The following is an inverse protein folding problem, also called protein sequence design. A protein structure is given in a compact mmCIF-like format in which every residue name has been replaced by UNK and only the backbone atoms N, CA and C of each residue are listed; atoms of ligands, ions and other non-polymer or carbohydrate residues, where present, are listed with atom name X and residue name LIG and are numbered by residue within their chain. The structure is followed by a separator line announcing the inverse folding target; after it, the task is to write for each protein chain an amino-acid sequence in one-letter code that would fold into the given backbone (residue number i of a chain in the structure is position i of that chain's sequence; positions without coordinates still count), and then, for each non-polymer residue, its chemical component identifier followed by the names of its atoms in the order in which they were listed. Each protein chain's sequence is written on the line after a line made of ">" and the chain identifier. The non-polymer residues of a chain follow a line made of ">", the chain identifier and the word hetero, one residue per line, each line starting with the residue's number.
data_IF_875776312131
#
_entry.id   IF_875776312131
#
_cell.length_a   1.000
_cell.length_b   1.000
_cell.length_c   1.000
_cell.angle_alpha   90.00
_cell.angle_beta   90.00
_cell.angle_gamma   90.00
#
_symmetry.space_group_name_H-M   'P 1'
#
loop_
_entity.id
_entity.type
_entity.pdbx_description
1 polymer ?
#
# COMPACT_ATOMS: atom_id res chain seq x y z
N UNK A 1 5.61 9.50 -7.64
CA UNK A 1 3.77 8.88 -8.00
C UNK A 1 3.59 8.94 -6.28
N UNK A 2 2.48 9.39 -5.54
CA UNK A 2 1.99 8.80 -4.43
C UNK A 2 1.06 8.50 -4.34
N UNK A 3 0.81 7.17 -3.47
CA UNK A 3 0.14 5.94 -3.45
C UNK A 3 -1.25 6.11 -2.97
N UNK A 4 -1.35 7.00 -1.94
CA UNK A 4 -2.17 7.30 -1.06
C UNK A 4 -3.64 8.21 -1.71
N UNK A 5 -3.30 8.73 -2.79
CA UNK A 5 -4.46 8.90 -4.07
C UNK A 5 -5.39 7.86 -4.63
N UNK A 6 -4.13 6.71 -4.94
CA UNK A 6 -5.20 5.52 -5.89
C UNK A 6 -6.02 5.08 -4.53
N UNK A 7 -5.65 5.06 -3.33
CA UNK A 7 -6.17 4.70 -2.53
C UNK A 7 -8.04 4.85 -2.09
N UNK A 8 -7.97 6.39 -2.28
CA UNK A 8 -9.18 7.45 -1.65
C UNK A 8 -10.38 7.03 -2.82
N UNK A 9 -9.98 6.13 -4.07
CA UNK A 9 -10.84 6.13 -4.80
C UNK A 9 -12.21 5.21 -4.64
N UNK A 10 -13.24 5.38 -4.92
CA UNK A 10 -14.80 5.14 -4.05
C UNK A 10 -14.60 3.53 -4.44
N UNK A 11 -14.14 2.80 -5.74
CA UNK A 11 -14.12 1.64 -6.10
C UNK A 11 -12.83 0.71 -4.85
N UNK A 12 -12.56 1.20 -4.50
CA UNK A 12 -10.90 0.74 -3.35
C UNK A 12 -11.03 1.14 -1.75
N UNK A 13 -11.62 2.60 -1.30
CA UNK A 13 -12.17 3.42 -0.40
C UNK A 13 -12.43 1.64 0.96
N UNK A 14 -13.55 0.94 0.05
CA UNK A 14 -13.87 -0.09 0.61
C UNK A 14 -13.08 -1.22 1.34
N UNK A 15 -12.18 -1.42 0.48
CA UNK A 15 -10.63 -2.68 0.74
C UNK A 15 -10.08 -1.93 1.49
N UNK A 16 -9.55 -0.87 1.15
CA UNK A 16 -8.24 -0.04 2.62
C UNK A 16 -9.81 -0.04 4.12
N UNK A 17 -10.79 0.46 4.25
CA UNK A 17 -11.13 0.53 5.55
C UNK A 17 -11.15 -1.19 5.94
N UNK A 18 -11.42 -2.61 5.46
CA UNK A 18 -11.45 -3.51 5.39
C UNK A 18 -10.39 -4.54 6.22
N UNK A 19 -8.97 -3.16 5.40
CA UNK A 19 -7.54 -3.60 5.75
C UNK A 19 -7.75 -3.10 6.83
N UNK A 20 -7.85 -2.07 7.41
CA UNK A 20 -7.51 -0.92 8.42
C UNK A 20 -8.57 -1.53 9.92
N UNK A 21 -9.80 -2.21 9.21
CA UNK A 21 -10.60 -2.75 10.71
C UNK A 21 -10.33 -4.31 10.52
N UNK A 22 -9.25 -5.05 9.89
CA UNK A 22 -8.81 -6.56 10.41
C UNK A 22 -8.20 -7.01 11.64
N UNK A 23 -9.14 -7.71 12.24
CA UNK A 23 -8.49 -7.92 13.36
C UNK A 23 -7.02 -9.38 14.02
N UNK A 24 -6.59 -9.50 12.24
CA UNK A 24 -5.33 -10.17 12.46
C UNK A 24 -4.63 -10.13 11.12
N UNK A 25 -3.67 -10.34 10.77
CA UNK A 25 -2.87 -10.60 9.77
C UNK A 25 -3.13 -11.17 8.50
N UNK A 26 -4.29 -13.01 8.77
CA UNK A 26 -4.78 -12.89 7.58
C UNK A 26 -5.65 -12.62 6.82
N UNK A 27 -6.76 -11.55 7.90
CA UNK A 27 -7.85 -11.07 7.65
C UNK A 27 -7.22 -9.55 6.67
N UNK A 28 -5.94 -9.06 6.93
CA UNK A 28 -5.53 -7.94 6.53
C UNK A 28 -5.16 -8.35 5.04
N UNK A 29 -4.45 -9.54 4.66
CA UNK A 29 -3.94 -10.27 3.47
C UNK A 29 -5.06 -10.42 2.40
N UNK A 30 -6.38 -10.41 2.90
CA UNK A 30 -7.59 -10.79 2.26
C UNK A 30 -8.26 -9.49 1.65
N UNK A 31 -7.75 -8.46 2.65
CA UNK A 31 -8.69 -7.32 2.12
C UNK A 31 -7.25 -6.51 1.11
N UNK A 32 -6.07 -6.85 1.24
CA UNK A 32 -5.13 -6.41 0.25
C UNK A 32 -4.97 -7.07 -0.92
N UNK A 33 -5.39 -8.17 -1.12
CA UNK A 33 -5.36 -9.19 -2.27
C UNK A 33 -6.69 -8.29 -3.30
N UNK A 34 -7.64 -7.89 -2.34
CA UNK A 34 -8.75 -7.26 -2.79
C UNK A 34 -8.34 -5.87 -3.79
N UNK A 35 -7.18 -5.37 -3.55
CA UNK A 35 -6.35 -4.09 -4.02
C UNK A 35 -5.45 -4.34 -4.46
N UNK A 36 -4.85 -5.52 -5.02
CA UNK A 36 -3.47 -5.67 -5.09
C UNK A 36 -3.59 -5.06 -6.91
N UNK A 37 -4.66 -6.16 -7.52
CA UNK A 37 -5.23 -6.12 -9.21
C UNK A 37 -5.62 -4.34 -9.53
N UNK A 38 -6.09 -3.71 -8.03
CA UNK A 38 -6.65 -2.19 -8.47
C UNK A 38 -5.22 -1.19 -9.03
N UNK A 39 -4.59 -1.69 -7.95
CA UNK A 39 -2.74 -0.87 -7.66
C UNK A 39 -2.21 -1.42 -9.07
N UNK A 40 -2.17 -2.69 -9.71
CA UNK A 40 -1.48 -2.94 -10.62
C UNK A 40 -1.79 -2.31 -11.42
N UNK A 41 -2.80 -2.25 -11.81
CA UNK A 41 -3.38 -1.82 -13.00
C UNK A 41 -2.94 0.21 -13.36
N UNK A 42 -3.57 0.59 -11.98
CA UNK A 42 -2.41 2.17 -11.76
C UNK A 42 -1.24 2.30 -12.46
N UNK A 43 -0.43 1.00 -12.01
CA UNK A 43 1.04 1.32 -11.99
C UNK A 43 1.80 0.92 -13.52
N UNK A 44 0.61 0.18 -14.22
CA UNK A 44 0.85 -0.37 -15.59
C UNK A 44 0.49 0.97 -16.65
N UNK A 45 -0.61 1.69 -16.32
CA UNK A 45 -1.14 3.22 -16.50
C UNK A 45 -0.08 3.82 -16.63
N UNK A 46 0.70 4.35 -15.22
CA UNK A 46 1.85 5.35 -15.24
C UNK A 46 2.99 4.58 -15.72
N UNK A 47 3.76 3.38 -15.71
CA UNK A 47 4.63 2.75 -16.67
C UNK A 47 4.51 3.29 -18.33
N UNK A 48 3.61 2.50 -19.00
CA UNK A 48 3.03 2.76 -20.39
C UNK A 48 2.87 4.75 -20.63
N UNK A 49 2.64 5.16 -19.84
CA UNK A 49 2.99 7.17 -20.01
C UNK A 49 3.73 7.25 -20.36
N UNK A 50 4.97 6.97 -19.26
CA UNK A 50 5.75 7.24 -18.91
C UNK A 50 7.24 6.53 -20.14
N UNK A 51 7.20 5.91 -20.80
CA UNK A 51 7.74 5.46 -22.17
C UNK A 51 8.55 4.56 -21.62
N UNK A 52 9.46 4.11 -20.35
CA UNK A 52 10.58 3.95 -19.83
C UNK A 52 11.41 4.83 -19.18
N UNK A 53 10.66 5.67 -18.84
CA UNK A 53 11.20 6.99 -17.96
C UNK A 53 11.18 6.73 -16.24
N UNK A 54 12.45 7.01 -15.59
CA UNK A 54 11.95 6.07 -14.57
C UNK A 54 10.69 7.04 -13.58
N UNK A 55 10.08 5.55 -12.96
CA UNK A 55 9.27 6.28 -11.93
C UNK A 55 9.42 6.16 -10.24
N UNK A 56 9.29 7.01 -9.91
CA UNK A 56 9.50 7.10 -7.84
C UNK A 56 8.37 6.95 -7.89
N UNK A 57 7.97 5.51 -6.72
CA UNK A 57 6.87 5.88 -6.51
C UNK A 57 6.88 5.50 -4.63
N UNK A 58 6.06 6.37 -4.17
CA UNK A 58 6.02 7.20 -2.78
C UNK A 58 5.20 5.33 -2.08
N UNK A 59 5.57 4.94 -1.17
CA UNK A 59 5.00 4.33 -0.70
C UNK A 59 3.67 4.34 0.68
N UNK A 60 2.76 4.34 0.94
CA UNK A 60 1.55 4.58 1.66
C UNK A 60 2.52 5.64 2.71
N UNK A 61 2.16 6.93 2.89
CA UNK A 61 2.42 7.80 4.05
C UNK A 61 1.46 8.26 4.66
N UNK A 62 -0.30 8.42 4.83
CA UNK A 62 -0.69 8.89 5.42
C UNK A 62 -1.12 7.87 6.84
N UNK A 63 -1.75 8.56 7.84
CA UNK A 63 -1.91 7.96 8.65
C UNK A 63 -2.93 6.79 8.74
N UNK A 64 -3.88 6.08 9.13
CA UNK A 64 -4.95 4.95 8.81
C UNK A 64 -6.40 5.41 8.92
N UNK A 65 -6.22 6.44 10.03
CA UNK A 65 -7.53 6.95 10.44
C UNK A 65 -8.05 7.93 9.24
N UNK A 66 -7.07 8.74 8.36
CA UNK A 66 -7.52 9.56 7.03
C UNK A 66 -8.25 8.92 6.33
N UNK A 67 -8.67 7.39 6.41
CA UNK A 67 -9.51 6.42 5.37
C UNK A 67 -10.58 6.22 5.70
N UNK A 68 -11.07 6.65 7.23
CA UNK A 68 -12.06 6.13 8.05
C UNK A 68 -13.08 7.45 8.23
N UNK A 69 -14.27 7.25 8.22
CA UNK A 69 -14.86 8.13 8.67
C UNK A 69 -14.90 8.69 10.13
N UNK A 70 -15.17 10.16 10.78
CA UNK A 70 -15.35 10.97 11.70
C UNK A 70 -16.68 11.05 12.33
N UNK A 71 -17.93 10.98 11.38
CA UNK A 71 -19.24 11.68 12.21
C UNK A 71 -19.77 9.63 12.89
N UNK A 72 -20.58 9.88 13.87
CA UNK A 72 -21.25 8.85 14.43
C UNK A 72 -21.86 7.94 13.07
N UNK A 73 -22.88 8.80 12.20
CA UNK A 73 -23.55 8.07 11.33
C UNK A 73 -23.07 7.26 10.16
N UNK A 74 -21.90 7.75 9.84
CA UNK A 74 -21.22 7.58 8.40
C UNK A 74 -20.15 6.20 9.39
N UNK A 75 -19.94 6.59 10.24
CA UNK A 75 -19.61 5.02 11.26
C UNK A 75 -20.56 4.12 11.14
N UNK A 76 -21.69 4.28 11.52
CA UNK A 76 -22.86 3.52 11.55
C UNK A 76 -23.25 2.11 10.49
N UNK A 77 -23.24 3.25 9.19
CA UNK A 77 -23.62 2.79 7.94
C UNK A 77 -22.27 2.19 7.36
N UNK A 78 -20.75 2.87 7.53
CA UNK A 78 -19.80 1.84 7.55
C UNK A 78 -20.16 0.66 7.99
N UNK A 79 -20.28 0.85 9.90
CA UNK A 79 -19.90 -0.75 10.57
C UNK A 79 -21.17 -1.56 9.82
N UNK A 80 -22.37 -1.07 9.06
CA UNK A 80 -23.43 -2.05 8.51
C UNK A 80 -22.26 -3.00 7.28
N UNK A 81 -21.87 -1.89 6.47
CA UNK A 81 -21.22 -2.03 5.04
C UNK A 81 -20.01 -3.72 5.55
N UNK A 82 -19.20 -3.47 6.53
CA UNK A 82 -17.77 -4.20 7.08
C UNK A 82 -18.78 -5.34 7.87
N UNK A 83 -19.72 -5.41 8.18
CA UNK A 83 -20.38 -6.54 8.89
C UNK A 83 -20.00 -6.43 10.17
N UNK A 84 -19.65 -5.27 11.23
CA UNK A 84 -19.21 -5.17 12.66
C UNK A 84 -20.23 -4.14 13.41
N UNK A 85 -19.67 -4.44 14.38
CA UNK A 85 -20.99 -3.34 15.23
C UNK A 85 -20.39 -1.98 15.01
N UNK A 86 -20.86 -1.57 15.69
CA UNK A 86 -20.86 0.04 16.08
C UNK A 86 -19.80 0.71 16.36
N UNK A 87 -19.82 -0.21 17.88
CA UNK A 87 -18.80 0.06 19.12
C UNK A 87 -17.47 -0.76 18.54
N UNK A 88 -17.47 -1.78 17.89
CA UNK A 88 -16.32 -1.98 17.33
C UNK A 88 -15.67 -1.10 16.34
N UNK A 89 -16.54 -0.43 15.18
CA UNK A 89 -15.48 0.16 14.35
C UNK A 89 -15.47 1.92 15.50
N UNK A 90 -15.84 1.79 16.14
CA UNK A 90 -15.88 3.17 16.43
C UNK A 90 -14.85 3.36 17.43
N UNK A 91 -14.59 1.90 18.31
CA UNK A 91 -13.39 2.04 19.03
C UNK A 91 -11.82 1.79 18.12
N UNK A 92 -12.07 1.15 17.07
CA UNK A 92 -10.85 1.32 16.20
C UNK A 92 -10.99 2.79 15.39
N UNK A 93 -11.75 3.26 15.66
CA UNK A 93 -11.43 5.03 14.51
C UNK A 93 -10.73 5.62 15.92
N UNK A 94 -11.46 5.37 17.30
CA UNK A 94 -11.24 6.19 18.46
C UNK A 94 -9.51 5.96 18.63
N UNK A 95 -9.08 4.54 18.70
CA UNK A 95 -7.48 3.99 18.88
C UNK A 95 -6.54 4.65 17.80
N UNK A 96 -7.14 4.77 16.72
CA UNK A 96 -6.14 5.31 15.92
C UNK A 96 -6.49 6.91 15.32
N UNK A 97 -7.10 7.11 16.55
CA UNK A 97 -7.60 8.76 16.72
C UNK A 97 -6.37 9.77 17.42
N UNK A 98 -5.39 9.90 16.55
CA UNK A 98 -4.05 10.27 17.15
C UNK A 98 -3.91 12.10 17.43
N UNK A 99 -4.07 12.79 18.79
CA UNK A 99 -3.61 14.06 18.54
C UNK A 99 -2.67 15.03 18.13
N UNK A 100 -1.53 14.19 17.63
CA UNK A 100 -1.26 14.97 16.69
C UNK A 100 -1.00 14.29 15.25
N UNK A 101 -1.57 13.37 14.16
CA UNK A 101 -1.68 12.90 13.02
C UNK A 101 -0.23 12.97 12.08
N UNK A 102 0.54 14.79 12.21
CA UNK A 102 1.52 14.30 11.81
C UNK A 102 2.92 13.63 11.83
N UNK A 103 3.11 13.21 13.28
CA UNK A 103 4.07 12.62 14.18
C UNK A 103 4.04 11.41 14.63
N UNK A 104 3.11 10.65 14.12
CA UNK A 104 2.57 9.23 14.93
C UNK A 104 2.79 8.25 13.40
N UNK A 105 1.88 7.39 13.88
CA UNK A 105 2.00 5.96 13.14
C UNK A 105 1.48 5.84 11.13
N UNK A 106 2.83 6.40 10.56
CA UNK A 106 2.87 6.61 9.13
C UNK A 106 3.99 6.69 8.53
N UNK A 107 3.94 6.20 6.84
CA UNK A 107 4.89 5.97 5.99
C UNK A 107 5.40 4.85 6.72
N UNK A 108 7.16 4.74 6.78
CA UNK A 108 7.34 3.52 7.04
C UNK A 108 7.32 3.00 8.66
N UNK A 109 6.56 3.32 9.47
CA UNK A 109 6.31 2.59 10.92
C UNK A 109 5.22 1.95 10.71
N UNK A 110 4.43 2.27 9.32
CA UNK A 110 2.92 1.36 9.19
C UNK A 110 3.54 0.26 8.39
N UNK A 111 4.51 0.71 7.28
CA UNK A 111 5.13 -0.62 6.88
C UNK A 111 5.75 -1.64 7.89
N UNK A 112 6.43 -1.15 8.51
CA UNK A 112 7.20 -1.83 9.98
C UNK A 112 5.81 -2.39 10.57
N UNK A 113 5.00 -1.84 11.34
CA UNK A 113 3.98 -2.09 11.95
C UNK A 113 3.18 -3.47 11.35
N UNK A 114 2.83 -3.34 9.87
CA UNK A 114 1.96 -4.05 9.18
C UNK A 114 2.75 -4.59 7.50
N UNK A 115 3.72 -5.01 7.83
CA UNK A 115 4.62 -5.63 6.30
C UNK A 115 4.18 -5.69 5.49
N UNK A 116 2.57 -6.69 5.59
CA UNK A 116 2.23 -6.97 4.10
C UNK A 116 1.48 -6.22 3.57
N UNK A 117 1.51 -4.63 3.99
CA UNK A 117 1.09 -3.60 3.15
C UNK A 117 2.27 -3.25 2.09
N UNK A 118 3.57 -3.20 2.65
CA UNK A 118 5.04 -2.86 1.66
C UNK A 118 4.77 -3.60 0.70
N UNK A 119 4.38 -5.33 0.94
CA UNK A 119 4.81 -6.20 0.17
C UNK A 119 3.56 -6.67 -0.94
N UNK A 120 2.49 -5.87 -0.43
CA UNK A 120 1.36 -5.60 -1.51
C UNK A 120 2.17 -4.67 -2.77
N UNK A 121 2.23 -3.41 -1.76
CA UNK A 121 2.40 -2.32 -2.72
C UNK A 121 3.87 -2.70 -3.57
N UNK A 122 4.63 -3.53 -2.92
CA UNK A 122 5.76 -3.73 -3.87
C UNK A 122 5.61 -5.17 -4.77
N UNK A 123 4.51 -6.17 -4.72
CA UNK A 123 4.42 -6.84 -5.42
C UNK A 123 3.16 -5.93 -6.85
N UNK A 124 2.33 -5.00 -6.60
CA UNK A 124 1.81 -4.17 -7.26
C UNK A 124 2.83 -3.54 -8.09
N UNK A 125 3.56 -2.99 -7.78
CA UNK A 125 5.22 -2.14 -8.71
C UNK A 125 5.70 -2.64 -9.40
N UNK A 126 6.23 -4.45 -9.11
CA UNK A 126 7.17 -4.98 -10.05
C UNK A 126 5.77 -5.76 -10.93
N UNK A 127 5.21 -6.23 -10.15
CA UNK A 127 4.48 -6.91 -11.64
C UNK A 127 3.38 -6.15 -12.57
N UNK A 128 3.56 -4.73 -12.50
CA UNK A 128 2.98 -4.00 -13.83
C UNK A 128 4.33 -3.50 -14.25
N UNK A 129 5.23 -3.40 -13.56
CA UNK A 129 6.62 -3.29 -14.56
C UNK A 129 7.31 -4.38 -15.93
N UNK A 130 6.78 -5.72 -14.96
CA UNK A 130 7.36 -7.14 -15.75
C UNK A 130 5.97 -6.85 -16.65
N UNK A 131 5.27 -6.95 -17.02
CA UNK A 131 3.63 -6.62 -17.83
C UNK A 131 3.92 -5.47 -18.71
N UNK A 132 4.13 -4.51 -18.45
CA UNK A 132 4.62 -3.17 -19.74
C UNK A 132 5.74 -3.17 -20.33
N UNK A 133 7.15 -3.99 -19.44
CA UNK A 133 8.35 -4.56 -20.10
C UNK A 133 7.30 -5.63 -21.03
N UNK A 134 6.95 -6.41 -20.91
CA UNK A 134 6.53 -7.46 -22.07
C UNK A 134 5.36 -7.28 -22.94
N UNK A 135 4.62 -6.10 -22.87
CA UNK A 135 3.50 -5.74 -23.53
C UNK A 135 3.91 -4.74 -24.53
N UNK A 136 4.99 -3.87 -23.74
CA UNK A 136 5.11 -2.27 -24.85
C UNK A 136 7.13 -2.39 -25.30
N UNK A 137 7.82 -3.46 -24.57
CA UNK A 137 9.00 -3.51 -24.70
C UNK A 137 9.91 -2.47 -24.10
N UNK A 138 9.41 -1.61 -22.79
CA UNK A 138 9.89 -0.47 -22.52
C UNK A 138 10.99 -1.27 -20.90
N UNK A 139 11.63 -0.76 -21.42
CA UNK A 139 12.98 -1.07 -20.04
C UNK A 139 12.17 -0.09 -19.00
N UNK A 140 11.48 -0.88 -17.85
CA UNK A 140 11.16 0.18 -16.94
C UNK A 140 11.56 -0.21 -15.82
N UNK A 141 12.22 0.64 -14.74
CA UNK A 141 13.14 0.42 -13.72
C UNK A 141 12.39 1.27 -12.30
N UNK A 142 11.68 0.43 -11.57
CA UNK A 142 11.15 0.85 -10.55
C UNK A 142 12.08 1.84 -9.52
N UNK A 143 11.27 2.86 -8.94
CA UNK A 143 12.40 3.52 -7.62
C UNK A 143 10.90 3.49 -6.89
N UNK A 144 11.35 2.38 -5.84
CA UNK A 144 10.45 2.67 -4.15
C UNK A 144 11.58 3.91 -3.79
N UNK A 145 10.23 4.40 -2.84
CA UNK A 145 10.35 5.01 -1.91
C UNK A 145 9.99 5.12 -0.68
N UNK A 146 10.76 4.71 0.12
CA UNK A 146 9.66 4.49 1.77
C UNK A 146 9.76 5.98 2.67
N UNK A 147 9.05 6.29 3.26
CA UNK A 147 8.41 7.61 3.12
C UNK A 147 8.71 7.42 4.84
N UNK A 148 9.55 8.83 5.19
CA UNK A 148 9.82 9.20 6.81
C UNK A 148 10.40 8.64 7.49
N UNK A 149 11.80 7.87 6.81
CA UNK A 149 12.77 7.32 7.81
C UNK A 149 13.00 7.88 8.36
N UNK A 150 13.04 7.66 9.93
CA UNK A 150 14.03 8.41 11.20
C UNK A 150 16.08 7.88 11.39
N UNK A 151 15.39 6.09 10.83
CA UNK A 151 16.52 5.63 11.73
C UNK A 151 17.06 4.67 10.58
N UNK A 152 18.30 4.74 10.78
CA UNK A 152 19.01 3.34 9.10
C UNK A 152 18.34 1.91 9.41
N UNK A 153 18.07 1.50 10.67
CA UNK A 153 17.47 -0.08 10.32
C UNK A 153 15.68 -0.19 10.05
N UNK A 154 15.57 1.19 10.44
CA UNK A 154 13.66 1.08 10.16
C UNK A 154 14.13 0.67 8.22
N UNK A 155 14.92 1.79 7.21
CA UNK A 155 14.85 1.38 6.23
C UNK A 155 15.29 0.14 5.88
N UNK A 156 16.70 -0.22 6.90
CA UNK A 156 17.20 -1.35 6.45
C UNK A 156 15.92 -2.52 6.47
N UNK A 157 14.78 -2.67 7.74
CA UNK A 157 13.93 -3.67 7.67
C UNK A 157 13.21 -3.74 6.73
N UNK A 158 12.37 -2.37 6.12
CA UNK A 158 11.35 -2.20 5.10
C UNK A 158 12.00 -2.70 3.65
N UNK A 159 13.66 -2.32 3.28
CA UNK A 159 14.51 -2.80 2.22
C UNK A 159 14.31 -3.88 2.24
N UNK A 160 14.46 -5.05 3.56
CA UNK A 160 14.80 -6.15 3.02
C UNK A 160 13.53 -7.19 2.81
N UNK A 161 12.25 -6.63 3.17
CA UNK A 161 10.73 -6.72 2.76
C UNK A 161 10.85 -6.72 1.54
N UNK A 162 10.61 -5.62 1.33
CA UNK A 162 10.88 -4.66 -0.14
C UNK A 162 11.50 -5.88 -1.34
N UNK A 163 12.48 -6.30 -1.20
CA UNK A 163 13.80 -7.04 -2.09
C UNK A 163 13.71 -8.35 -1.91
N UNK A 164 12.17 -8.68 -0.55
CA UNK A 164 12.33 -10.04 -0.73
C UNK A 164 10.68 -10.27 -1.75
N UNK A 165 9.90 -9.78 -1.56
CA UNK A 165 8.83 -9.96 -2.18
C UNK A 165 8.78 -9.41 -3.26
N UNK A 166 10.01 -8.93 -4.09
CA UNK A 166 10.33 -8.38 -5.48
C UNK A 166 10.81 -9.41 -6.24
N UNK A 167 12.00 -10.18 -5.07
CA UNK A 167 12.46 -11.60 -5.73
C UNK A 167 11.70 -12.47 -6.27
N UNK A 168 10.66 -12.66 -5.21
CA UNK A 168 9.72 -14.05 -5.15
C UNK A 168 8.52 -13.58 -6.53
N UNK A 169 8.29 -12.33 -6.27
CA UNK A 169 7.56 -11.80 -8.01
C UNK A 169 8.52 -11.94 -9.59
N UNK A 170 9.63 -11.83 -9.11
CA UNK A 170 10.47 -12.13 -10.36
C UNK A 170 10.94 -13.26 -10.73
N UNK A 171 10.80 -14.22 -9.68
CA UNK A 171 11.26 -16.29 -9.16
C UNK A 171 9.89 -16.45 -9.96
N UNK A 172 8.79 -15.96 -9.53
CA UNK A 172 7.30 -16.56 -10.14
C UNK A 172 6.88 -16.48 -12.36
N UNK A 173 7.33 -15.14 -12.20
CA UNK A 173 7.31 -15.16 -13.47
C UNK A 173 8.50 -15.62 -14.23
N UNK A 174 9.52 -15.66 -14.19
CA UNK A 174 10.82 -15.65 -14.67
C UNK A 174 11.48 -14.61 -15.40
N UNK A 175 11.47 -13.25 -14.74
CA UNK A 175 11.66 -11.92 -15.83
C UNK A 175 12.33 -11.45 -14.42
N UNK A 176 14.19 -11.35 -14.82
CA UNK A 176 14.65 -10.37 -13.87
C UNK A 176 14.19 -8.97 -14.37
N UNK A 177 14.37 -7.53 -12.97
CA UNK A 177 14.05 -6.72 -13.50
C UNK A 177 15.32 -5.50 -12.42
N UNK A 178 15.96 -4.75 -12.75
CA UNK A 178 16.35 -4.27 -12.16
C UNK A 178 15.34 -2.76 -11.29
N UNK A 179 15.76 -2.80 -9.82
CA UNK A 179 14.95 -2.28 -8.52
C UNK A 179 15.49 -1.42 -7.99
N UNK A 180 15.62 -0.18 -7.51
CA UNK A 180 16.14 0.78 -6.57
C UNK A 180 14.92 0.97 -5.23
N UNK A 181 15.79 0.68 -4.37
CA UNK A 181 15.03 1.32 -2.86
C UNK A 181 15.48 2.39 -2.22
N UNK A 182 15.01 3.02 -1.87
CA UNK A 182 15.09 4.11 -0.81
C UNK A 182 14.24 5.06 -0.59
N UNK A 183 14.93 5.99 0.27
CA UNK A 183 13.57 7.00 0.99
C UNK A 183 13.95 8.19 0.33
#
# INVERSE_FOLDING_TARGET
>A
CRTEHMFFAEDRIMAVREMIVAKNEEQRRKALEKLLPMQREDFIGIYEALEGMPATIRFLDPPLHEFLPHNNEDIAELAKDLYITFEELKATVEELHEFNPMIVLRGCRVAVSYPEIAEMQTRAVIEAAIEVRKNNGYDVVPEIMIPLIGEIKELKYVKDVVAKTAKEVMDETGVELENIVGT
#
